data_IF_266484715804
#
_entry.id   IF_266484715804
#
_cell.length_a   1.000
_cell.length_b   1.000
_cell.length_c   1.000
_cell.angle_alpha   90.00
_cell.angle_beta   90.00
_cell.angle_gamma   90.00
#
_symmetry.space_group_name_H-M   'P 1'
#
loop_
_entity.id
_entity.type
_entity.pdbx_description
1 polymer ?
#
# COMPACT_ATOMS: atom_id res chain seq x y z
N UNK A 1 -0.03 5.90 9.64
CA UNK A 1 1.01 7.43 9.54
C UNK A 1 2.40 7.25 8.84
N UNK A 2 2.95 5.76 8.83
CA UNK A 2 4.29 6.32 7.75
C UNK A 2 4.09 5.84 6.41
N UNK A 3 3.16 4.92 5.87
CA UNK A 3 3.29 4.76 4.54
C UNK A 3 2.41 6.04 4.03
N UNK A 4 1.48 6.64 4.25
CA UNK A 4 0.83 8.26 4.24
C UNK A 4 1.73 9.02 4.19
N UNK A 5 2.86 9.80 5.18
CA UNK A 5 3.98 10.33 5.17
C UNK A 5 4.41 10.15 3.68
N UNK A 6 5.37 8.75 3.46
CA UNK A 6 5.82 8.42 2.15
C UNK A 6 5.05 9.19 0.91
N UNK A 7 3.90 8.97 0.98
CA UNK A 7 3.02 9.14 -0.11
C UNK A 7 3.20 10.60 -0.72
N UNK A 8 2.70 11.13 0.97
CA UNK A 8 2.80 12.89 0.69
C UNK A 8 4.16 13.40 0.20
N UNK A 9 5.50 12.61 0.38
CA UNK A 9 6.17 13.36 0.37
C UNK A 9 7.16 13.04 -1.14
N UNK A 10 6.34 11.86 -1.56
CA UNK A 10 6.12 11.09 -2.75
C UNK A 10 7.56 10.46 -3.00
N UNK A 11 7.95 10.02 -2.19
CA UNK A 11 9.29 9.20 -2.30
C UNK A 11 9.11 7.59 -2.33
N UNK A 12 9.15 7.76 -3.92
CA UNK A 12 8.29 6.35 -4.70
C UNK A 12 9.27 5.29 -4.02
N UNK A 13 10.63 5.19 -3.73
CA UNK A 13 10.91 4.02 -3.40
C UNK A 13 11.01 3.41 -2.28
N UNK A 14 10.80 4.84 -1.47
CA UNK A 14 10.17 3.90 0.05
C UNK A 14 8.97 3.70 0.30
N UNK A 15 7.85 4.08 -0.25
CA UNK A 15 6.18 3.81 -0.52
C UNK A 15 6.78 2.51 -1.54
N UNK A 16 7.21 1.84 -2.29
CA UNK A 16 7.64 0.49 -2.97
C UNK A 16 7.70 -0.48 -1.26
N UNK A 17 9.00 0.00 -1.11
CA UNK A 17 9.56 -0.91 0.18
C UNK A 17 8.73 -1.23 1.13
N UNK A 18 8.08 0.26 1.65
CA UNK A 18 7.01 0.17 2.56
C UNK A 18 5.51 -1.04 2.31
N UNK A 19 5.67 -0.91 1.37
CA UNK A 19 4.21 -1.78 0.52
C UNK A 19 4.72 -2.81 0.23
N UNK A 20 6.01 -3.34 0.19
CA UNK A 20 6.86 -4.73 0.08
C UNK A 20 6.27 -5.45 1.34
N UNK A 21 6.91 -4.49 2.40
CA UNK A 21 6.70 -5.09 4.29
C UNK A 21 5.41 -5.03 4.63
N UNK A 22 4.25 -4.35 4.39
CA UNK A 22 3.04 -4.62 4.58
C UNK A 22 2.74 -5.89 3.95
N UNK A 23 2.90 -5.93 2.78
CA UNK A 23 2.37 -6.99 1.84
C UNK A 23 2.72 -8.52 2.65
N UNK A 24 3.79 -8.24 2.72
CA UNK A 24 4.44 -9.37 3.83
C UNK A 24 3.99 -10.32 4.68
N UNK A 25 3.51 -9.01 5.66
CA UNK A 25 2.65 -8.99 6.48
C UNK A 25 1.24 -9.63 6.48
N UNK A 26 0.63 -9.01 5.58
CA UNK A 26 -0.79 -9.24 5.53
C UNK A 26 -1.11 -11.09 4.42
N UNK A 27 0.10 -11.12 3.43
CA UNK A 27 -0.06 -12.78 3.82
C UNK A 27 0.04 -13.91 4.31
N UNK A 28 0.40 -13.41 5.43
CA UNK A 28 0.30 -14.42 6.83
C UNK A 28 -0.84 -14.43 7.14
N UNK A 29 -1.87 -13.59 6.85
CA UNK A 29 -3.54 -13.37 7.36
C UNK A 29 -4.25 -13.38 6.18
N UNK A 30 -4.32 -14.20 5.17
CA UNK A 30 -4.93 -14.27 3.75
C UNK A 30 -5.82 -13.17 3.50
N UNK A 31 -5.11 -12.17 3.81
CA UNK A 31 -5.33 -10.87 3.12
C UNK A 31 -5.36 -10.62 1.73
N UNK A 32 -5.82 -11.72 1.05
CA UNK A 32 -5.12 -11.65 -0.79
C UNK A 32 -5.93 -9.88 -1.42
N UNK A 33 -6.89 -9.68 -1.50
CA UNK A 33 -6.99 -8.35 -1.72
C UNK A 33 -6.45 -7.30 -1.50
N UNK A 34 -5.91 -7.30 -0.04
CA UNK A 34 -5.04 -5.89 0.35
C UNK A 34 -3.53 -6.24 -0.23
N UNK A 35 -3.22 -7.62 0.01
CA UNK A 35 -1.98 -7.72 -0.98
C UNK A 35 -1.46 -8.06 -2.58
N UNK A 36 -3.09 -7.75 -2.99
CA UNK A 36 -2.97 -7.47 -4.65
C UNK A 36 -3.39 -6.01 -4.57
N UNK A 37 -3.37 -4.91 -3.78
CA UNK A 37 -3.48 -3.91 -3.94
C UNK A 37 -1.72 -3.40 -3.20
N UNK A 38 -1.21 -4.08 -2.42
CA UNK A 38 0.21 -3.69 -2.28
C UNK A 38 1.27 -3.66 -3.18
N UNK A 39 0.39 -4.67 -4.05
CA UNK A 39 1.70 -5.51 -4.95
C UNK A 39 1.65 -4.29 -6.16
N UNK A 40 0.57 -3.49 -6.56
CA UNK A 40 0.12 -2.88 -7.26
C UNK A 40 1.35 -1.35 -7.12
N UNK A 41 0.97 -1.18 -5.98
CA UNK A 41 1.46 0.18 -5.00
C UNK A 41 3.52 -0.15 -5.10
N UNK A 42 3.67 -1.43 -5.14
CA UNK A 42 5.39 -1.54 -5.30
C UNK A 42 5.89 -1.31 -6.61
N UNK A 43 4.62 -1.25 -7.85
CA UNK A 43 5.00 -1.14 -9.23
C UNK A 43 5.51 0.19 -8.68
N UNK A 44 6.81 0.69 -9.42
CA UNK A 44 7.60 2.01 -9.85
C UNK A 44 6.37 2.90 -11.28
N UNK A 45 5.85 2.60 -11.89
CA UNK A 45 4.76 2.58 -12.94
C UNK A 45 3.64 3.30 -12.24
N UNK A 46 3.57 3.52 -11.23
CA UNK A 46 2.37 4.03 -10.56
C UNK A 46 2.48 5.49 -9.66
N UNK A 47 1.35 6.16 -10.42
CA UNK A 47 1.58 7.47 -10.40
C UNK A 47 1.15 7.98 -8.85
N UNK A 48 1.47 9.56 -8.38
CA UNK A 48 1.36 10.00 -7.06
C UNK A 48 -0.20 9.64 -7.13
N UNK A 49 -0.71 10.27 -8.08
CA UNK A 49 -2.45 10.13 -7.50
C UNK A 49 -3.27 7.94 -7.55
N UNK A 50 -2.10 7.63 -8.46
CA UNK A 50 -2.87 6.14 -8.17
C UNK A 50 -2.46 6.34 -6.50
N UNK A 51 -1.00 6.20 -6.36
CA UNK A 51 -0.49 5.60 -4.62
C UNK A 51 -1.99 6.03 -3.95
N UNK A 52 -2.11 7.49 -3.64
CA UNK A 52 -3.04 8.29 -2.66
C UNK A 52 -4.28 7.36 -2.88
N UNK A 53 -5.20 6.54 -4.22
CA UNK A 53 -5.84 6.30 -4.43
C UNK A 53 -6.11 4.60 -3.92
N UNK A 54 -4.89 3.94 -4.37
CA UNK A 54 -4.49 2.55 -3.69
C UNK A 54 -4.25 2.70 -2.05
N UNK A 55 -4.17 3.88 -1.33
CA UNK A 55 -3.28 3.42 -0.27
C UNK A 55 -4.69 3.98 0.61
N UNK A 56 -6.07 4.69 0.09
CA UNK A 56 -7.18 4.91 0.18
C UNK A 56 -7.93 3.46 0.47
N UNK A 57 -7.76 2.59 -0.41
CA UNK A 57 -8.64 1.34 -1.30
C UNK A 57 -8.11 0.26 0.56
N UNK A 58 -7.04 0.47 0.59
CA UNK A 58 -6.32 -0.32 1.44
C UNK A 58 -6.36 -0.21 2.85
N UNK A 59 -6.88 0.99 2.99
CA UNK A 59 -7.19 1.93 4.34
C UNK A 59 -9.05 1.04 4.80
N UNK A 60 -9.55 1.13 3.80
CA UNK A 60 -10.85 0.82 4.17
C UNK A 60 -11.42 -0.80 4.10
N UNK A 61 -10.39 -0.98 3.57
CA UNK A 61 -10.25 -2.86 3.50
C UNK A 61 -9.83 -3.35 4.77
N UNK A 62 -9.21 -2.42 5.20
CA UNK A 62 -8.10 -3.15 6.87
C UNK A 62 -9.26 -2.59 7.76
N UNK A 63 -9.95 -1.25 7.76
CA UNK A 63 -10.82 -0.98 8.65
C UNK A 63 -12.16 -1.94 8.18
N UNK A 64 -12.32 -2.18 7.49
CA UNK A 64 -13.71 -3.18 7.24
C UNK A 64 -13.18 -4.90 8.50
N UNK A 65 -12.32 -5.11 8.27
CA UNK A 65 -11.93 -6.11 9.27
C UNK A 65 -11.27 -6.00 10.39
N UNK A 66 -10.94 -5.10 10.73
CA UNK A 66 -10.72 -4.33 12.33
C UNK A 66 -12.10 -3.84 12.88
#
# INVERSE_FOLDING_TARGET
EELESLIENQEKEAIAQKAHYIKNSCLNVALDDICQLLQKLESEKVSIEECVDLYKQINQKIKAII
#
